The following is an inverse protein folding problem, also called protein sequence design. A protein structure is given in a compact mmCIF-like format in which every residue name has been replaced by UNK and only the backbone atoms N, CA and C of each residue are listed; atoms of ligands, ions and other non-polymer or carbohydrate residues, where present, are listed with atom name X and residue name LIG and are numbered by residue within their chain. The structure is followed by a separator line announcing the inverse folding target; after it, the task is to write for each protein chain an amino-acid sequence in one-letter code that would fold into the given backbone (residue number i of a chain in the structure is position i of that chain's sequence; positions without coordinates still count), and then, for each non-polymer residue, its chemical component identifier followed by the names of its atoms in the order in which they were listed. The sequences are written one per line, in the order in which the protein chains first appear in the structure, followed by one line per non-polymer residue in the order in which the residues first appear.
data_IF_891950484788
#
_entry.id   IF_891950484788
#
_cell.length_a   1.000
_cell.length_b   1.000
_cell.length_c   1.000
_cell.angle_alpha   90.00
_cell.angle_beta   90.00
_cell.angle_gamma   90.00
#
_symmetry.space_group_name_H-M   'P 1'
#
loop_
_entity.id
_entity.type
_entity.pdbx_description
1 polymer ?
#
# COMPACT_ATOMS: atom_id res chain seq x y z
N UNK A 1 8.30 -18.96 12.06
CA UNK A 1 7.12 -18.66 12.51
C UNK A 1 6.90 -16.88 13.00
N UNK A 2 6.36 -16.29 12.63
CA UNK A 2 6.26 -14.85 13.08
C UNK A 2 4.61 -14.44 14.32
N UNK A 3 5.43 -14.35 15.44
CA UNK A 3 4.41 -13.92 17.06
C UNK A 3 3.86 -12.47 16.88
N UNK A 4 2.74 -12.12 16.32
CA UNK A 4 2.78 -10.86 16.57
C UNK A 4 2.17 -10.63 18.07
N UNK A 5 2.75 -9.83 19.40
CA UNK A 5 2.98 -9.45 20.27
C UNK A 5 3.65 -10.48 20.78
N UNK A 6 4.78 -11.41 20.46
CA UNK A 6 5.26 -12.10 20.51
C UNK A 6 5.55 -12.53 22.32
N UNK A 7 6.32 -13.28 23.04
CA UNK A 7 7.07 -13.77 24.09
C UNK A 7 7.72 -12.82 24.26
N UNK A 8 8.42 -12.21 25.57
CA UNK A 8 9.32 -11.32 26.09
C UNK A 8 10.63 -11.93 25.43
N UNK A 9 11.45 -11.16 24.88
CA UNK A 9 12.98 -12.09 25.26
C UNK A 9 13.85 -12.03 26.00
N UNK A 10 13.34 -11.09 26.61
CA UNK A 10 14.11 -11.26 28.67
C UNK A 10 13.33 -12.80 29.42
N UNK A 11 11.95 -13.21 28.91
CA UNK A 11 11.50 -14.01 29.53
C UNK A 11 11.77 -15.54 28.95
N UNK A 12 12.16 -16.05 27.86
CA UNK A 12 12.57 -16.62 26.87
C UNK A 12 14.26 -17.44 26.57
N UNK A 13 15.11 -16.75 25.75
CA UNK A 13 16.72 -16.69 25.74
C UNK A 13 17.39 -15.83 26.16
N UNK A 14 17.18 -14.88 26.25
CA UNK A 14 18.08 -13.41 26.76
C UNK A 14 17.79 -12.95 27.90
N UNK A 15 17.74 -13.70 29.26
CA UNK A 15 18.12 -13.27 30.37
C UNK A 15 18.80 -11.92 30.87
N UNK A 16 18.20 -10.75 30.86
CA UNK A 16 18.79 -9.97 31.72
C UNK A 16 19.13 -9.27 33.09
N UNK A 17 19.87 -10.70 34.48
CA UNK A 17 19.86 -10.23 35.34
C UNK A 17 20.06 -8.94 36.47
N UNK A 18 20.56 -7.77 35.55
CA UNK A 18 20.33 -6.65 36.05
C UNK A 18 19.13 -6.15 36.31
N UNK A 19 17.75 -6.28 34.93
CA UNK A 19 16.73 -5.80 36.30
C UNK A 19 16.14 -6.95 37.41
N UNK A 20 16.82 -7.69 37.93
CA UNK A 20 16.18 -7.88 39.45
C UNK A 20 17.23 -6.95 40.60
N UNK A 21 18.13 -6.37 40.56
CA UNK A 21 18.83 -5.42 40.70
C UNK A 21 17.55 -4.15 41.06
N UNK A 22 17.53 -3.78 40.41
CA UNK A 22 16.33 -2.46 39.80
C UNK A 22 14.66 -2.94 39.96
N UNK A 23 14.67 -4.25 40.40
CA UNK A 23 13.34 -4.38 40.54
C UNK A 23 12.68 -3.35 41.26
N UNK A 24 11.67 -2.88 40.39
CA UNK A 24 10.65 -1.80 40.99
C UNK A 24 11.08 -0.43 41.18
N UNK A 25 12.02 -0.60 40.59
CA UNK A 25 12.76 1.29 40.25
C UNK A 25 12.21 1.52 39.32
N UNK A 26 12.21 2.73 38.70
CA UNK A 26 11.81 3.38 37.30
C UNK A 26 13.00 3.38 36.74
N UNK A 27 13.14 3.05 35.69
CA UNK A 27 13.85 2.91 34.47
C UNK A 27 13.98 3.98 33.63
N UNK A 28 15.55 5.26 33.61
CA UNK A 28 15.45 6.19 32.74
C UNK A 28 15.33 5.55 30.96
N UNK A 29 14.34 5.88 30.62
CA UNK A 29 13.86 5.98 29.71
C UNK A 29 13.53 7.50 28.77
N UNK A 30 14.63 7.16 27.54
CA UNK A 30 14.59 8.77 26.68
C UNK A 30 13.60 8.82 25.68
N UNK A 31 13.01 7.35 25.49
CA UNK A 31 12.26 6.95 23.95
C UNK A 31 10.84 7.51 24.25
N UNK A 32 10.56 8.03 23.33
CA UNK A 32 8.96 8.29 23.24
C UNK A 32 8.16 7.14 23.63
N UNK A 33 7.48 6.41 24.37
CA UNK A 33 6.34 5.54 23.95
C UNK A 33 5.14 6.04 24.00
N UNK A 34 4.12 5.19 23.59
CA UNK A 34 2.53 5.69 23.89
C UNK A 34 2.36 5.46 25.01
N UNK A 35 2.70 4.77 26.25
CA UNK A 35 2.12 4.92 27.26
C UNK A 35 3.59 5.29 28.38
N UNK A 36 2.83 5.71 29.58
CA UNK A 36 4.57 5.73 30.17
C UNK A 36 4.70 4.14 30.62
N UNK A 37 6.62 4.35 30.21
CA UNK A 37 7.10 2.83 30.53
C UNK A 37 7.64 2.99 32.50
N UNK A 38 7.02 1.95 32.77
CA UNK A 38 7.19 1.81 34.68
C UNK A 38 8.33 1.47 34.85
N UNK A 39 8.10 0.82 35.99
CA UNK A 39 9.01 0.15 36.74
C UNK A 39 9.92 -0.40 35.99
N UNK A 40 11.41 -1.61 36.41
CA UNK A 40 12.06 -2.27 35.96
C UNK A 40 11.36 -3.77 36.45
N UNK A 41 11.29 -4.43 35.34
CA UNK A 41 10.53 -6.21 35.85
C UNK A 41 11.48 -7.12 36.22
N UNK A 42 12.19 -7.71 36.17
CA UNK A 42 12.59 -9.09 36.37
C UNK A 42 11.79 -9.86 35.62
N UNK A 43 12.51 -10.93 35.14
CA UNK A 43 11.55 -11.92 35.17
C UNK A 43 11.24 -12.84 35.99
N UNK A 44 9.87 -13.43 35.93
CA UNK A 44 9.46 -14.94 37.14
C UNK A 44 9.90 -15.56 36.65
N UNK A 45 10.12 -15.90 35.49
CA UNK A 45 11.00 -17.45 35.20
C UNK A 45 12.20 -18.03 35.82
N UNK A 46 12.81 -18.83 35.52
CA UNK A 46 14.20 -19.53 35.84
C UNK A 46 14.72 -20.04 34.69
N UNK A 47 15.91 -19.73 34.68
CA UNK A 47 16.89 -19.64 33.26
C UNK A 47 17.69 -20.95 33.51
N UNK A 48 17.81 -22.13 33.15
CA UNK A 48 18.87 -23.15 32.95
C UNK A 48 20.05 -22.96 31.91
N UNK A 49 21.04 -23.20 32.36
CA UNK A 49 22.34 -23.70 30.94
C UNK A 49 22.12 -25.02 30.49
N UNK A 50 22.16 -24.58 28.78
CA UNK A 50 21.64 -26.21 28.44
C UNK A 50 22.91 -26.19 27.52
N UNK A 51 23.33 -27.70 27.09
CA UNK A 51 24.18 -28.19 25.94
C UNK A 51 25.45 -27.61 26.13
N UNK A 52 26.37 -27.72 25.12
CA UNK A 52 27.80 -27.12 25.47
C UNK A 52 28.03 -26.06 25.20
N UNK A 53 27.06 -25.17 24.43
CA UNK A 53 27.14 -23.63 24.14
C UNK A 53 26.65 -23.09 25.01
N UNK A 54 25.91 -23.68 26.56
CA UNK A 54 25.98 -22.84 27.70
C UNK A 54 24.22 -22.16 27.61
N UNK A 55 23.71 -22.31 26.81
CA UNK A 55 22.58 -21.17 26.32
C UNK A 55 21.29 -21.35 27.38
N UNK A 56 21.59 -19.97 27.71
CA UNK A 56 20.58 -20.09 28.67
C UNK A 56 19.25 -19.79 28.28
N UNK A 57 18.41 -21.09 28.80
CA UNK A 57 16.89 -20.70 28.26
C UNK A 57 15.93 -21.10 29.55
N UNK A 58 14.63 -20.36 29.02
CA UNK A 58 13.57 -20.11 30.50
C UNK A 58 13.15 -21.44 30.45
N UNK A 59 12.23 -21.94 31.61
CA UNK A 59 12.04 -23.13 31.93
C UNK A 59 10.23 -23.33 31.26
N UNK A 60 10.21 -21.94 30.74
CA UNK A 60 9.20 -21.93 29.45
C UNK A 60 8.81 -22.86 28.40
N UNK A 61 10.51 -23.31 28.34
CA UNK A 61 10.92 -24.05 26.81
C UNK A 61 11.65 -25.09 26.66
N UNK A 62 11.00 -26.14 28.61
CA UNK A 62 12.24 -27.38 28.28
C UNK A 62 12.13 -28.13 27.31
N UNK A 63 11.64 -28.20 26.31
CA UNK A 63 11.69 -28.93 25.07
C UNK A 63 12.75 -28.64 24.56
N UNK A 64 12.78 -27.11 23.91
CA UNK A 64 13.66 -26.59 22.91
C UNK A 64 15.08 -26.43 23.50
N UNK A 65 15.13 -26.47 25.12
CA UNK A 65 16.82 -26.72 25.57
C UNK A 65 17.29 -27.54 25.24
N UNK A 66 16.98 -28.53 25.37
CA UNK A 66 17.36 -30.07 25.50
C UNK A 66 17.99 -29.46 23.48
N UNK A 67 17.89 -29.24 22.68
CA UNK A 67 18.24 -28.60 21.49
C UNK A 67 19.25 -27.31 21.05
N UNK A 68 19.81 -26.83 22.49
CA UNK A 68 20.39 -25.58 22.86
C UNK A 68 21.44 -25.08 21.74
N UNK A 69 22.73 -26.53 21.37
CA UNK A 69 23.34 -26.25 20.97
C UNK A 69 23.38 -26.40 19.41
N UNK A 70 21.85 -26.78 18.49
CA UNK A 70 21.41 -26.42 17.31
C UNK A 70 20.77 -24.88 17.46
N UNK A 71 21.11 -24.01 18.41
CA UNK A 71 19.74 -23.06 18.21
C UNK A 71 21.08 -21.69 17.97
N UNK A 72 20.62 -20.80 16.92
CA UNK A 72 21.50 -19.48 17.15
C UNK A 72 20.46 -18.50 17.68
N UNK A 73 21.10 -17.80 18.34
CA UNK A 73 20.43 -16.68 18.96
C UNK A 73 20.61 -15.53 18.76
N UNK A 74 20.05 -14.61 18.34
CA UNK A 74 20.67 -13.11 18.09
C UNK A 74 20.37 -11.92 18.30
N UNK A 75 20.89 -11.78 19.65
CA UNK A 75 20.48 -10.76 20.75
C UNK A 75 21.05 -9.01 20.69
N UNK A 76 21.51 -8.87 19.68
CA UNK A 76 21.56 -7.65 18.88
C UNK A 76 20.50 -7.05 18.56
N UNK A 77 19.41 -8.11 17.97
CA UNK A 77 18.41 -7.24 17.16
C UNK A 77 17.83 -6.19 18.02
N UNK A 78 17.54 -5.31 17.63
CA UNK A 78 16.87 -3.87 18.43
C UNK A 78 15.88 -2.93 17.47
N UNK A 79 14.44 -2.37 18.17
CA UNK A 79 14.14 -1.67 16.90
C UNK A 79 13.97 -0.37 17.35
N UNK A 80 13.72 0.80 16.65
CA UNK A 80 14.14 2.09 17.20
C UNK A 80 13.05 2.86 17.98
N UNK A 81 12.14 2.28 17.63
CA UNK A 81 11.05 2.62 18.58
C UNK A 81 10.44 1.49 19.11
N UNK A 82 9.56 1.58 20.29
CA UNK A 82 8.69 0.85 21.26
C UNK A 82 7.32 0.91 20.36
N UNK A 83 7.12 0.15 19.90
CA UNK A 83 5.61 0.35 19.16
C UNK A 83 5.93 -0.90 17.82
N UNK A 84 4.57 -1.29 18.21
CA UNK A 84 4.53 -2.87 17.01
C UNK A 84 4.51 -2.06 15.18
N UNK A 85 3.21 -1.38 15.15
CA UNK A 85 3.67 -1.28 13.36
C UNK A 85 4.87 -0.85 13.05
N UNK A 86 5.65 0.09 13.52
CA UNK A 86 7.02 0.18 13.21
C UNK A 86 8.06 -1.04 13.26
N UNK A 87 7.83 -1.83 14.33
CA UNK A 87 8.83 -2.24 14.90
C UNK A 87 8.69 -4.09 13.75
N UNK A 88 7.71 -4.45 13.49
CA UNK A 88 6.83 -4.96 12.67
C UNK A 88 7.27 -5.19 10.99
N UNK A 89 7.48 -4.18 10.37
CA UNK A 89 7.52 -3.05 9.42
C UNK A 89 9.37 -3.33 9.32
N UNK A 90 9.68 -3.19 10.41
CA UNK A 90 11.37 -2.63 10.33
C UNK A 90 12.00 -4.58 10.34
N UNK A 91 11.71 -5.41 10.83
CA UNK A 91 11.58 -6.92 11.25
C UNK A 91 11.51 -7.42 9.64
N UNK A 92 10.20 -7.20 9.36
CA UNK A 92 9.86 -8.27 7.68
C UNK A 92 10.69 -7.31 6.98
N UNK A 93 11.01 -6.17 6.54
CA UNK A 93 11.11 -5.49 5.65
C UNK A 93 12.32 -4.28 5.45
N UNK A 94 13.05 -4.26 6.64
CA UNK A 94 13.72 -3.76 6.82
C UNK A 94 13.82 -1.80 7.33
N UNK A 95 13.10 -1.59 7.33
CA UNK A 95 12.02 0.08 7.24
C UNK A 95 10.76 -0.13 8.15
N UNK A 96 10.93 0.77 9.05
CA UNK A 96 9.61 1.08 10.12
C UNK A 96 8.77 1.77 9.14
N UNK A 97 8.78 2.56 8.59
CA UNK A 97 8.24 3.57 8.15
C UNK A 97 7.22 3.09 6.29
N UNK A 98 8.46 2.66 5.56
CA UNK A 98 8.09 2.61 4.11
C UNK A 98 7.60 1.13 3.89
N UNK A 99 6.77 0.56 2.95
CA UNK A 99 6.68 -0.95 2.51
C UNK A 99 7.63 -1.51 1.92
N UNK A 100 8.84 -2.07 2.04
CA UNK A 100 10.10 -2.35 1.53
C UNK A 100 9.99 -3.87 0.85
N UNK A 101 10.22 -4.50 0.34
CA UNK A 101 9.87 -5.85 -0.09
C UNK A 101 10.60 -6.56 1.24
N UNK A 102 9.50 -7.31 1.36
CA UNK A 102 9.90 -8.22 2.65
C UNK A 102 11.38 -9.43 2.62
N UNK A 103 11.54 -9.58 3.72
CA UNK A 103 12.73 -10.63 3.54
C UNK A 103 11.91 -12.23 3.00
N UNK A 104 10.99 -12.62 3.12
CA UNK A 104 10.48 -13.60 2.01
C UNK A 104 10.39 -13.07 1.04
N UNK A 105 10.25 -12.27 0.20
CA UNK A 105 10.64 -11.59 -1.17
C UNK A 105 11.90 -11.51 -1.54
N UNK A 106 12.54 -10.89 -0.74
CA UNK A 106 13.97 -10.64 -1.11
C UNK A 106 14.69 -12.26 -1.42
N UNK A 107 14.23 -13.40 -0.33
CA UNK A 107 14.89 -14.52 -0.38
C UNK A 107 14.24 -15.50 -1.54
N UNK A 108 13.14 -15.49 -1.93
CA UNK A 108 12.25 -15.83 -3.49
C UNK A 108 12.96 -15.34 -4.29
N UNK A 109 13.18 -13.74 -4.34
CA UNK A 109 13.70 -13.00 -5.38
C UNK A 109 15.59 -13.39 -5.72
N UNK A 110 16.18 -13.55 -4.57
CA UNK A 110 17.66 -14.00 -4.84
C UNK A 110 17.71 -14.93 -4.63
N UNK A 111 17.19 -16.01 -4.23
CA UNK A 111 17.26 -17.80 -4.28
C UNK A 111 16.48 -18.45 -5.18
N UNK A 112 15.79 -18.02 -5.77
CA UNK A 112 14.79 -18.49 -6.23
C UNK A 112 13.72 -19.26 -5.90
N UNK A 113 13.03 -20.37 -6.70
CA UNK A 113 11.93 -21.78 -5.94
C UNK A 113 12.48 -22.48 -6.58
N UNK A 114 12.60 -23.87 -6.21
CA UNK A 114 12.53 -25.19 -6.72
C UNK A 114 10.95 -25.10 -7.25
N UNK A 115 10.17 -24.87 -6.88
CA UNK A 115 8.68 -24.87 -7.30
C UNK A 115 8.25 -23.56 -8.22
N UNK A 116 8.21 -23.91 -9.37
CA UNK A 116 7.90 -23.14 -10.70
C UNK A 116 6.08 -23.02 -10.80
N UNK A 117 5.21 -23.58 -10.39
CA UNK A 117 3.85 -23.79 -10.46
C UNK A 117 3.32 -23.18 -9.24
N UNK A 118 4.07 -22.81 -7.81
CA UNK A 118 3.52 -22.29 -6.90
C UNK A 118 3.92 -21.60 -6.41
N UNK A 119 3.27 -20.39 -5.39
CA UNK A 119 3.94 -19.38 -4.95
C UNK A 119 5.00 -19.58 -4.21
N UNK A 120 6.66 -19.33 -4.47
CA UNK A 120 7.61 -19.27 -3.58
C UNK A 120 7.48 -18.45 -2.06
N UNK A 121 6.86 -17.50 -2.45
CA UNK A 121 6.21 -16.78 -0.88
C UNK A 121 4.92 -16.87 -0.59
N UNK A 122 4.76 -17.83 0.71
CA UNK A 122 3.05 -17.77 1.53
C UNK A 122 3.39 -17.37 2.76
N UNK A 123 2.53 -16.83 3.26
CA UNK A 123 1.91 -15.66 4.71
C UNK A 123 0.86 -16.70 5.16
N UNK A 124 1.12 -17.02 6.42
CA UNK A 124 0.33 -17.63 7.07
C UNK A 124 -0.22 -16.97 8.10
N UNK A 125 -1.41 -16.55 8.59
CA UNK A 125 -1.84 -15.49 9.28
C UNK A 125 -3.40 -15.84 10.25
N UNK A 126 -3.31 -17.61 10.98
CA UNK A 126 -4.33 -17.85 11.03
C UNK A 126 -4.98 -16.82 12.02
N UNK A 127 -6.42 -17.07 11.88
CA UNK A 127 -7.21 -15.81 12.75
C UNK A 127 -7.08 -14.08 12.34
N UNK A 128 -6.12 -14.02 11.20
CA UNK A 128 -6.40 -12.85 10.19
C UNK A 128 -4.80 -11.92 10.00
N UNK A 129 -5.09 -10.88 9.94
CA UNK A 129 -4.12 -9.91 9.27
C UNK A 129 -3.10 -9.61 10.94
N UNK A 130 -1.76 -9.77 10.59
CA UNK A 130 -1.36 -8.58 12.09
C UNK A 130 -1.62 -7.62 11.66
N UNK A 131 -1.11 -6.33 12.71
CA UNK A 131 -1.12 -5.52 12.65
C UNK A 131 0.32 -5.32 11.65
N UNK A 132 -0.81 -3.56 10.53
CA UNK A 132 -0.22 -3.78 9.12
C UNK A 132 -0.34 -4.21 7.76
N UNK A 133 -0.78 -5.63 8.57
CA UNK A 133 -1.50 -6.64 7.75
C UNK A 133 -0.47 -7.07 6.47
N UNK A 134 -1.27 -6.74 5.14
CA UNK A 134 -0.13 -6.73 4.09
C UNK A 134 0.87 -6.30 3.80
N UNK A 135 1.16 -5.14 4.12
CA UNK A 135 2.08 -4.61 4.22
C UNK A 135 3.65 -5.42 4.75
N UNK A 136 3.41 -6.20 5.91
CA UNK A 136 4.23 -6.80 6.09
C UNK A 136 5.08 -7.94 5.30
N UNK A 137 4.64 -8.23 4.32
CA UNK A 137 4.79 -9.00 3.20
C UNK A 137 4.79 -8.82 1.85
N UNK A 138 4.77 -7.76 1.55
CA UNK A 138 4.78 -6.90 -0.11
C UNK A 138 5.97 -7.52 -0.23
N UNK A 139 5.77 -7.91 -1.85
CA UNK A 139 7.25 -7.44 -2.43
C UNK A 139 7.97 -6.71 -3.25
N UNK A 140 6.55 -5.33 -2.74
CA UNK A 140 7.09 -3.67 -3.25
C UNK A 140 7.58 -3.32 -4.06
N UNK A 141 8.41 -2.95 -4.31
CA UNK A 141 9.31 -2.49 -5.91
C UNK A 141 10.43 -4.07 -6.60
N UNK A 142 9.90 -5.17 -6.08
CA UNK A 142 10.50 -6.61 -6.44
C UNK A 142 8.74 -6.89 -7.59
N UNK A 143 9.43 -7.84 -8.79
CA UNK A 143 8.03 -8.16 -9.26
C UNK A 143 7.20 -8.89 -8.73
N UNK A 144 5.88 -8.22 -9.12
CA UNK A 144 4.55 -9.21 -8.52
C UNK A 144 4.40 -10.31 -8.34
N UNK A 145 5.46 -11.50 -8.80
CA UNK A 145 5.90 -12.73 -8.82
C UNK A 145 6.59 -13.27 -7.66
N UNK A 146 7.11 -12.07 -6.55
CA UNK A 146 7.71 -12.51 -5.33
C UNK A 146 6.45 -11.64 -4.12
N UNK A 147 5.47 -11.68 -4.65
CA UNK A 147 4.47 -11.28 -3.41
C UNK A 147 4.15 -12.21 -2.91
N UNK A 148 4.37 -12.14 -1.15
CA UNK A 148 3.57 -13.07 -0.27
C UNK A 148 2.26 -12.98 -0.87
N UNK A 149 1.94 -14.56 -0.70
CA UNK A 149 0.69 -15.02 -0.73
C UNK A 149 -0.09 -15.68 0.80
N UNK A 150 -0.86 -14.50 0.67
CA UNK A 150 -1.69 -14.96 1.98
C UNK A 150 -2.63 -16.10 1.60
N UNK A 151 -2.25 -17.04 2.80
CA UNK A 151 -3.32 -17.81 3.18
C UNK A 151 -3.55 -18.00 4.66
N UNK A 152 -5.07 -18.62 4.73
CA UNK A 152 -5.51 -18.71 5.94
C UNK A 152 -5.57 -20.30 6.24
N UNK A 153 -4.77 -20.46 6.93
CA UNK A 153 -4.48 -22.04 7.66
C UNK A 153 -5.90 -22.67 8.12
N UNK A 154 -6.91 -21.96 8.44
CA UNK A 154 -8.30 -22.34 9.22
C UNK A 154 -9.33 -22.96 8.00
N UNK A 155 -9.07 -22.05 6.87
CA UNK A 155 -10.15 -23.05 6.00
C UNK A 155 -9.12 -24.38 5.15
N UNK A 156 -10.23 -25.21 5.25
CA UNK A 156 -10.04 -26.43 4.68
C UNK A 156 -10.20 -26.81 3.17
N UNK A 157 -10.97 -25.92 2.72
CA UNK A 157 -11.13 -26.21 1.36
C UNK A 157 -10.76 -25.20 0.82
N UNK A 158 -9.75 -26.14 -1.23
CA UNK A 158 -8.71 -25.58 -1.62
C UNK A 158 -9.16 -24.07 -2.23
N UNK A 159 -10.59 -23.69 -2.57
CA UNK A 159 -11.13 -22.54 -3.31
C UNK A 159 -11.06 -21.78 -2.65
N UNK A 160 -10.92 -21.86 -1.37
CA UNK A 160 -11.01 -20.82 0.57
C UNK A 160 -10.02 -20.41 0.35
N UNK A 161 -8.64 -21.02 0.07
CA UNK A 161 -7.65 -21.29 -0.11
C UNK A 161 -6.51 -20.48 -0.60
N UNK A 162 -6.78 -20.63 -2.22
CA UNK A 162 -6.32 -20.41 -2.93
C UNK A 162 -7.42 -19.96 -3.97
N UNK A 163 -8.04 -18.49 -3.58
CA UNK A 163 -8.57 -17.72 -4.68
C UNK A 163 -8.50 -18.31 -6.36
N UNK A 164 -9.39 -18.57 -7.05
CA UNK A 164 -9.28 -18.60 -8.49
C UNK A 164 -8.47 -20.13 -9.07
N UNK A 165 -8.16 -20.60 -8.12
CA UNK A 165 -7.45 -22.42 -8.40
C UNK A 165 -8.07 -23.15 -9.22
N UNK A 166 -9.27 -23.11 -9.25
CA UNK A 166 -10.00 -23.41 -10.61
C UNK A 166 -10.95 -22.46 -11.59
N UNK A 167 -10.95 -22.82 -12.86
CA UNK A 167 -11.52 -22.01 -13.45
C UNK A 167 -13.10 -22.00 -14.23
N UNK A 168 -14.36 -21.39 -13.47
CA UNK A 168 -15.43 -21.87 -13.25
C UNK A 168 -16.23 -22.46 -14.57
N UNK A 169 -15.55 -22.28 -15.99
CA UNK A 169 -16.06 -22.39 -17.05
C UNK A 169 -15.00 -23.39 -17.92
N UNK A 170 -13.90 -23.36 -17.39
CA UNK A 170 -13.04 -23.62 -19.02
C UNK A 170 -12.26 -25.01 -17.91
N UNK A 171 -11.96 -26.12 -18.54
CA UNK A 171 -11.02 -27.25 -18.30
C UNK A 171 -9.70 -26.77 -18.66
N UNK A 172 -8.61 -27.46 -17.72
CA UNK A 172 -7.51 -27.35 -17.78
C UNK A 172 -6.77 -27.33 -19.14
N UNK A 173 -7.20 -28.01 -20.06
CA UNK A 173 -6.91 -28.32 -21.86
C UNK A 173 -7.14 -27.34 -22.48
N UNK A 174 -7.97 -26.55 -22.61
CA UNK A 174 -8.87 -25.63 -22.80
C UNK A 174 -7.75 -24.11 -22.16
N UNK A 175 -7.67 -24.25 -20.93
CA UNK A 175 -7.17 -22.93 -20.54
C UNK A 175 -5.79 -23.10 -20.99
N UNK A 176 -4.55 -23.91 -21.06
CA UNK A 176 -3.83 -24.32 -21.69
C UNK A 176 -3.50 -23.67 -22.74
N UNK A 177 -4.37 -24.15 -23.51
CA UNK A 177 -4.15 -23.44 -25.32
C UNK A 177 -4.24 -22.39 -25.46
N UNK A 178 -5.02 -21.47 -24.29
CA UNK A 178 -5.63 -20.03 -23.93
C UNK A 178 -4.21 -19.83 -23.51
N UNK A 179 -3.20 -20.22 -22.48
CA UNK A 179 -2.15 -19.85 -22.07
C UNK A 179 -0.93 -19.65 -23.41
N UNK A 180 -1.04 -20.58 -24.45
CA UNK A 180 0.12 -21.19 -25.43
C UNK A 180 -0.05 -19.84 -26.18
N UNK A 181 -1.81 -19.53 -26.53
CA UNK A 181 -2.10 -18.75 -27.75
C UNK A 181 -1.63 -17.50 -27.27
N UNK A 182 -1.61 -16.91 -26.40
CA UNK A 182 -1.20 -15.52 -25.43
C UNK A 182 0.11 -15.32 -25.30
N UNK A 183 0.40 -16.54 -25.18
CA UNK A 183 2.63 -16.67 -25.11
C UNK A 183 2.71 -16.31 -26.23
N UNK A 184 2.25 -16.91 -27.50
CA UNK A 184 2.84 -17.06 -29.18
C UNK A 184 2.73 -15.59 -29.33
N UNK A 185 1.14 -14.85 -29.44
CA UNK A 185 1.10 -13.57 -28.98
C UNK A 185 2.30 -12.44 -28.93
N UNK A 186 2.65 -13.01 -27.13
CA UNK A 186 3.38 -12.23 -26.29
C UNK A 186 5.16 -12.38 -27.07
N UNK A 187 5.46 -13.26 -27.49
CA UNK A 187 6.94 -13.79 -28.01
C UNK A 187 6.89 -12.74 -29.25
N UNK A 188 5.67 -13.10 -30.45
CA UNK A 188 5.48 -12.28 -31.63
C UNK A 188 5.77 -10.52 -30.89
N UNK A 189 4.85 -10.06 -30.10
CA UNK A 189 5.15 -8.74 -30.04
C UNK A 189 6.59 -8.29 -29.42
N UNK A 190 6.85 -9.18 -29.20
CA UNK A 190 8.69 -8.61 -28.12
C UNK A 190 9.42 -8.55 -29.31
N UNK A 191 9.45 -9.76 -30.24
CA UNK A 191 10.55 -9.81 -31.39
C UNK A 191 9.90 -8.86 -32.19
N UNK A 192 9.11 -8.04 -32.37
CA UNK A 192 8.57 -6.72 -32.51
C UNK A 192 9.20 -5.15 -32.95
N UNK A 193 9.67 -5.59 -31.16
CA UNK A 193 10.22 -4.40 -30.35
C UNK A 193 11.10 -4.66 -29.74
N UNK A 194 12.26 -4.43 -30.62
CA UNK A 194 13.68 -3.62 -29.99
C UNK A 194 13.15 -2.18 -30.01
N UNK A 195 13.19 -1.47 -28.95
CA UNK A 195 13.25 -0.29 -29.01
C UNK A 195 11.83 0.72 -29.38
N UNK A 196 10.83 0.43 -28.85
CA UNK A 196 9.31 0.71 -28.99
C UNK A 196 9.05 2.32 -28.09
N UNK A 197 8.31 3.49 -28.79
CA UNK A 197 8.47 4.71 -28.59
C UNK A 197 6.91 4.89 -27.96
N UNK A 198 6.02 3.69 -28.11
CA UNK A 198 5.19 3.24 -27.07
C UNK A 198 5.27 2.75 -25.66
N UNK A 199 5.71 2.51 -25.15
CA UNK A 199 6.36 2.01 -24.12
C UNK A 199 6.44 3.65 -23.14
N UNK A 200 7.26 4.64 -24.03
CA UNK A 200 7.60 6.13 -23.01
C UNK A 200 6.15 6.68 -23.23
N UNK A 201 5.03 6.66 -24.31
CA UNK A 201 4.08 6.82 -24.37
C UNK A 201 2.94 6.81 -22.81
N UNK A 202 3.30 5.41 -22.13
CA UNK A 202 2.74 4.53 -21.30
C UNK A 202 3.67 5.28 -19.67
N UNK A 203 4.53 5.75 -20.03
CA UNK A 203 5.28 6.24 -18.74
C UNK A 203 4.81 7.27 -19.29
N UNK A 204 5.06 8.24 -20.12
CA UNK A 204 4.13 9.95 -19.95
C UNK A 204 2.67 9.51 -19.67
N UNK A 205 1.64 8.59 -19.61
CA UNK A 205 0.81 8.77 -19.00
C UNK A 205 0.28 8.56 -17.63
N UNK A 206 1.29 7.43 -16.98
CA UNK A 206 1.57 7.62 -15.94
C UNK A 206 2.20 8.70 -14.93
N UNK A 207 3.36 8.88 -15.71
CA UNK A 207 3.63 10.63 -15.18
C UNK A 207 2.45 11.89 -15.80
N UNK A 208 2.03 11.85 -16.79
CA UNK A 208 0.44 12.87 -17.12
C UNK A 208 -0.24 12.59 -15.47
N UNK A 209 -0.64 11.41 -15.18
CA UNK A 209 -1.46 11.36 -13.58
C UNK A 209 -0.89 12.17 -12.29
N UNK A 210 1.12 11.78 -12.45
CA UNK A 210 1.54 12.20 -11.74
C UNK A 210 1.51 13.61 -11.54
N UNK A 211 1.99 14.23 -12.72
CA UNK A 211 1.90 15.83 -13.36
C UNK A 211 0.38 16.56 -12.25
N UNK A 212 -0.58 16.12 -12.94
CA UNK A 212 -2.12 15.79 -12.67
C UNK A 212 -1.92 16.43 -10.73
N UNK A 213 -1.48 15.13 -9.62
CA UNK A 213 -1.30 15.63 -8.65
C UNK A 213 -0.79 16.50 -8.19
N UNK A 214 0.59 16.78 -9.01
CA UNK A 214 1.28 18.01 -8.51
C UNK A 214 0.86 19.62 -8.98
N UNK A 215 -0.02 19.57 -10.03
CA UNK A 215 -0.13 20.63 -10.74
C UNK A 215 -1.07 21.41 -10.09
N UNK A 216 -2.04 20.70 -9.41
CA UNK A 216 -3.35 21.33 -8.70
C UNK A 216 -3.11 22.42 -7.82
N UNK A 217 -1.69 22.60 -6.63
CA UNK A 217 -1.33 23.49 -6.28
C UNK A 217 -0.99 24.62 -7.48
N UNK A 218 0.09 24.29 -8.61
CA UNK A 218 0.23 25.20 -9.38
C UNK A 218 -0.94 26.34 -9.68
N UNK A 219 -1.64 25.32 -10.24
CA UNK A 219 -2.62 26.16 -11.01
C UNK A 219 -3.47 27.34 -10.17
N UNK A 220 -3.11 26.43 -8.77
CA UNK A 220 -4.38 27.51 -7.72
C UNK A 220 -3.63 28.87 -7.94
N UNK A 221 -2.06 28.66 -7.69
CA UNK A 221 -1.67 29.79 -7.48
C UNK A 221 -1.58 30.94 -8.62
N UNK A 222 -1.19 29.94 -10.11
CA UNK A 222 -2.03 31.21 -11.06
C UNK A 222 -3.41 31.64 -11.18
N UNK A 223 -4.42 30.90 -10.64
CA UNK A 223 -5.84 31.53 -10.54
C UNK A 223 -5.98 32.40 -9.70
N UNK A 224 -5.35 31.87 -8.28
CA UNK A 224 -5.67 33.24 -7.48
C UNK A 224 -4.54 34.40 -7.45
N UNK A 225 -3.47 33.90 -8.01
CA UNK A 225 -2.53 35.22 -7.61
C UNK A 225 -1.40 35.24 -6.95
N UNK A 226 -1.41 33.98 -6.51
CA UNK A 226 -0.69 33.83 -5.12
C UNK A 226 0.89 32.96 -5.33
N UNK A 227 1.64 33.35 -4.58
CA UNK A 227 2.85 32.38 -4.72
C UNK A 227 3.10 30.96 -3.35
N UNK A 228 2.84 30.04 -3.74
CA UNK A 228 3.22 29.02 -2.54
C UNK A 228 4.19 27.92 -3.01
N UNK A 229 4.64 26.98 -1.83
CA UNK A 229 5.84 26.66 -2.35
C UNK A 229 5.05 24.55 -1.90
N UNK A 230 5.46 23.64 -3.13
CA UNK A 230 4.86 22.89 -3.30
C UNK A 230 5.78 21.90 -2.41
N UNK A 231 5.39 20.93 -1.79
CA UNK A 231 6.29 20.15 -0.61
C UNK A 231 5.48 18.82 -1.20
N UNK A 232 6.20 18.11 -1.56
CA UNK A 232 5.94 16.92 -2.28
C UNK A 232 5.68 15.51 -1.16
N UNK A 233 4.81 14.95 -1.35
CA UNK A 233 4.63 13.57 -0.14
C UNK A 233 4.82 12.93 -0.82
N UNK A 234 5.32 11.50 -0.38
CA UNK A 234 4.92 9.88 -0.97
C UNK A 234 3.16 9.18 -1.14
N UNK A 235 2.65 10.41 -0.44
CA UNK A 235 0.76 10.10 -0.56
C UNK A 235 0.51 10.62 0.67
N UNK A 236 -0.97 10.96 0.64
CA UNK A 236 -1.79 11.58 1.34
C UNK A 236 -2.02 11.42 2.84
N UNK A 237 -1.71 10.22 3.33
CA UNK A 237 -1.42 9.54 4.56
C UNK A 237 -0.38 10.69 5.90
N UNK A 238 0.91 10.63 4.96
CA UNK A 238 1.97 11.83 5.67
C UNK A 238 1.36 12.95 5.26
N UNK A 239 1.46 13.53 3.94
CA UNK A 239 1.20 14.70 3.92
C UNK A 239 -0.71 15.66 4.73
N UNK A 240 -1.07 14.43 5.61
CA UNK A 240 -2.31 14.72 6.48
C UNK A 240 -1.55 14.91 7.56
N UNK A 241 -0.77 13.92 8.51
CA UNK A 241 -0.26 14.58 9.49
C UNK A 241 0.49 15.40 9.58
N UNK A 242 1.40 16.26 8.81
CA UNK A 242 2.06 17.69 8.42
C UNK A 242 0.97 18.80 8.25
N UNK A 243 0.65 18.70 8.22
CA UNK A 243 -0.45 19.58 7.73
C UNK A 243 -1.79 19.69 8.90
N UNK A 244 -2.12 18.61 9.69
CA UNK A 244 -2.61 18.38 10.97
C UNK A 244 -1.10 19.04 12.39
N UNK A 245 -0.19 18.44 12.23
CA UNK A 245 0.83 19.09 12.82
C UNK A 245 1.21 20.84 12.28
N UNK A 246 0.74 21.10 11.92
CA UNK A 246 1.05 22.62 11.30
C UNK A 246 2.34 22.67 10.09
N UNK A 247 2.78 21.84 10.00
CA UNK A 247 4.15 22.09 9.14
C UNK A 247 3.83 22.43 7.63
N UNK A 248 2.69 22.07 7.57
CA UNK A 248 2.15 22.42 6.01
C UNK A 248 0.88 23.30 6.28
N UNK A 249 0.71 24.69 5.67
CA UNK A 249 -0.65 25.20 5.62
C UNK A 249 -1.75 24.88 4.84
N UNK A 250 -1.47 24.10 3.83
CA UNK A 250 -2.89 23.65 2.67
C UNK A 250 -2.13 22.49 2.14
N UNK A 251 -3.48 21.82 1.76
CA UNK A 251 -2.66 20.55 0.52
C UNK A 251 -4.17 20.40 0.18
N UNK A 252 -3.61 19.74 -1.53
CA UNK A 252 -4.79 19.49 -2.43
C UNK A 252 -4.34 17.77 -2.45
N UNK A 253 -5.75 17.41 -1.92
CA UNK A 253 -5.50 16.04 -1.80
C UNK A 253 -6.53 15.55 -2.54
N UNK A 254 -7.31 14.15 -2.84
CA UNK A 254 -8.37 13.43 -3.17
C UNK A 254 -9.36 13.43 -1.92
N UNK A 255 -10.70 13.61 -2.43
CA UNK A 255 -11.58 13.76 -1.33
C UNK A 255 -11.86 12.63 -0.52
N UNK A 256 -11.93 11.46 -1.37
CA UNK A 256 -11.51 9.78 -0.91
C UNK A 256 -10.59 9.51 0.00
N UNK A 257 -9.83 10.31 0.53
CA UNK A 257 -8.66 10.09 1.26
C UNK A 257 -8.72 11.01 2.32
N UNK A 258 -9.09 12.13 2.00
CA UNK A 258 -9.24 13.27 3.60
C UNK A 258 -10.36 13.19 3.91
N UNK A 259 -11.27 12.34 3.45
CA UNK A 259 -12.82 12.49 4.40
C UNK A 259 -12.63 12.02 5.56
N UNK A 260 -11.97 10.97 5.87
CA UNK A 260 -12.04 10.33 7.21
C UNK A 260 -11.26 11.27 8.50
N UNK A 261 -10.34 12.16 8.44
CA UNK A 261 -9.84 13.27 8.96
C UNK A 261 -10.94 14.49 8.94
N UNK A 262 -11.50 14.85 7.65
CA UNK A 262 -12.61 15.69 7.71
C UNK A 262 -13.48 15.59 8.61
N UNK A 263 -14.14 14.35 8.46
CA UNK A 263 -15.15 13.76 9.80
C UNK A 263 -14.73 13.95 10.93
N UNK A 264 -13.34 13.43 11.60
CA UNK A 264 -12.68 14.04 12.47
C UNK A 264 -12.85 15.45 12.70
N UNK A 265 -12.95 16.12 12.62
CA UNK A 265 -12.64 17.09 12.22
C UNK A 265 -11.21 17.86 12.47
N UNK A 266 -10.31 17.16 12.13
CA UNK A 266 -8.91 17.54 12.25
C UNK A 266 -8.43 18.06 10.96
N UNK A 267 -9.22 17.87 10.03
CA UNK A 267 -8.60 18.70 8.70
C UNK A 267 -10.41 19.46 8.50
N UNK A 268 -9.86 20.56 8.04
CA UNK A 268 -11.11 21.37 7.18
C UNK A 268 -11.07 21.58 5.89
N UNK A 269 -12.13 21.36 4.97
CA UNK A 269 -12.20 21.14 3.67
C UNK A 269 -12.37 22.53 3.36
N UNK A 270 -11.62 23.34 2.49
CA UNK A 270 -11.76 24.79 2.17
C UNK A 270 -12.60 24.45 0.49
N UNK A 271 -12.72 23.84 -0.06
CA UNK A 271 -13.38 23.77 -1.53
C UNK A 271 -12.87 22.58 -2.30
N UNK A 272 -14.01 22.10 -3.02
CA UNK A 272 -13.59 21.16 -4.11
C UNK A 272 -13.30 21.71 -5.54
N UNK A 273 -12.27 21.15 -6.04
CA UNK A 273 -11.54 21.38 -7.22
C UNK A 273 -12.48 21.02 -8.89
N UNK A 274 -13.61 20.30 -8.66
CA UNK A 274 -14.63 20.11 -9.31
C UNK A 274 -15.92 21.16 -9.67
N UNK A 275 -16.02 21.21 -10.89
CA UNK A 275 -17.25 22.28 -11.00
C UNK A 275 -18.41 22.54 -9.78
N UNK A 276 -18.62 21.28 -9.85
CA UNK A 276 -20.02 21.08 -8.88
C UNK A 276 -19.51 20.69 -7.64
N UNK A 277 -20.30 21.12 -6.45
CA UNK A 277 -20.04 20.61 -5.27
C UNK A 277 -20.41 18.50 -5.14
N UNK A 278 -19.00 18.10 -4.00
CA UNK A 278 -18.93 16.51 -4.01
C UNK A 278 -20.70 16.17 -3.45
N UNK A 279 -20.86 14.87 -3.66
CA UNK A 279 -22.19 14.34 -3.43
C UNK A 279 -22.07 14.06 -1.72
N UNK A 280 -20.61 13.45 -1.80
CA UNK A 280 -20.01 13.31 -0.62
C UNK A 280 -19.73 14.61 0.70
N UNK A 281 -20.02 15.77 0.10
CA UNK A 281 -19.53 16.87 1.05
C UNK A 281 -19.75 18.11 0.49
N UNK A 282 -21.57 18.36 0.90
CA UNK A 282 -22.13 18.85 -0.28
C UNK A 282 -22.15 20.25 0.56
N UNK A 283 -22.10 20.50 1.74
CA UNK A 283 -21.21 21.84 2.41
C UNK A 283 -20.33 22.63 1.81
N UNK A 284 -19.47 21.60 1.34
CA UNK A 284 -18.13 22.47 0.71
C UNK A 284 -18.18 22.87 -0.47
N UNK A 285 -18.15 24.29 -0.37
CA UNK A 285 -18.14 25.24 -1.59
C UNK A 285 -17.44 24.65 -2.95
N UNK A 286 -17.35 25.00 -3.92
CA UNK A 286 -16.37 24.77 -5.33
C UNK A 286 -15.43 25.96 -5.00
N UNK A 287 -14.43 25.42 -6.20
CA UNK A 287 -13.49 26.89 -6.25
C UNK A 287 -14.00 28.16 -6.79
N UNK A 288 -14.71 27.82 -7.90
CA UNK A 288 -15.64 29.22 -8.22
C UNK A 288 -16.24 29.92 -7.62
N UNK A 289 -17.69 28.72 -6.83
CA UNK A 289 -18.66 29.39 -5.65
C UNK A 289 -17.67 30.12 -4.52
N UNK A 290 -15.80 29.49 -4.43
CA UNK A 290 -15.00 30.45 -3.06
C UNK A 290 -13.84 31.41 -3.26
N UNK A 291 -14.71 32.07 -5.12
CA UNK A 291 -14.17 32.70 -5.84
C UNK A 291 -13.33 32.91 -6.61
N UNK A 292 -12.33 31.99 -6.91
CA UNK A 292 -11.54 31.58 -7.73
C UNK A 292 -11.99 30.92 -8.81
N UNK A 293 -11.96 32.03 -10.09
CA UNK A 293 -12.45 31.51 -11.33
C UNK A 293 -11.69 30.76 -12.13
N UNK A 294 -12.31 29.95 -13.03
CA UNK A 294 -11.65 29.03 -14.13
C UNK A 294 -10.24 28.29 -13.51
N UNK A 295 -10.74 27.82 -12.32
CA UNK A 295 -10.15 26.72 -11.54
C UNK A 295 -10.82 25.43 -11.03
N UNK A 296 -10.32 24.20 -12.49
CA UNK A 296 -10.54 22.88 -12.15
C UNK A 296 -9.68 21.81 -12.33
N UNK A 297 -9.51 21.08 -10.96
CA UNK A 297 -8.86 20.35 -11.17
C UNK A 297 -9.54 18.61 -10.58
N UNK A 298 -10.08 18.23 -11.72
CA UNK A 298 -11.10 17.22 -10.71
C UNK A 298 -10.03 15.84 -11.54
N UNK A 299 -9.84 14.97 -10.58
CA UNK A 299 -9.72 14.06 -10.94
C UNK A 299 -10.18 12.57 -11.03
N UNK A 300 -10.03 11.83 -11.77
CA UNK A 300 -10.78 10.56 -12.57
C UNK A 300 -9.76 9.34 -12.43
N UNK A 301 -10.88 8.39 -12.08
CA UNK A 301 -10.37 6.99 -12.56
C UNK A 301 -11.02 6.00 -13.70
N UNK A 302 -10.08 5.35 -13.69
CA UNK A 302 -10.78 4.58 -15.41
C UNK A 302 -10.18 3.24 -15.62
N UNK A 303 -10.89 1.98 -16.45
CA UNK A 303 -10.02 1.38 -17.06
C UNK A 303 -10.10 1.41 -18.26
N UNK A 304 -8.33 0.75 -18.44
CA UNK A 304 -7.86 0.55 -19.88
C UNK A 304 -7.81 -0.93 -20.09
N UNK A 305 -7.87 -1.25 -21.29
CA UNK A 305 -7.04 -2.71 -21.68
C UNK A 305 -6.10 -2.07 -23.05
N UNK A 306 -5.19 -3.17 -23.43
CA UNK A 306 -4.46 -2.86 -24.52
C UNK A 306 -4.94 -2.46 -25.44
N UNK A 307 -4.35 -1.89 -26.33
CA UNK A 307 -5.08 -0.93 -27.79
C UNK A 307 -5.44 -1.94 -28.81
N UNK A 308 -5.04 -3.05 -29.21
CA UNK A 308 -5.30 -4.26 -29.82
C UNK A 308 -6.63 -4.88 -29.40
N UNK A 309 -7.10 -4.71 -27.95
CA UNK A 309 -8.16 -5.31 -27.76
C UNK A 309 -9.67 -5.54 -28.37
N UNK A 310 -9.99 -6.53 -29.40
CA UNK A 310 -11.10 -6.47 -29.91
C UNK A 310 -12.59 -5.33 -29.49
N UNK A 311 -12.94 -5.02 -30.24
CA UNK A 311 -14.09 -4.12 -30.18
C UNK A 311 -15.20 -4.48 -29.57
N UNK A 312 -15.87 -6.16 -29.81
CA UNK A 312 -16.36 -6.73 -29.14
C UNK A 312 -16.15 -7.25 -27.44
N UNK A 313 -14.82 -6.93 -26.93
CA UNK A 313 -14.65 -6.77 -25.97
C UNK A 313 -14.70 -5.83 -24.78
N UNK A 314 -14.14 -4.59 -25.81
CA UNK A 314 -14.60 -3.57 -24.91
C UNK A 314 -15.84 -3.28 -24.72
N UNK A 315 -16.40 -3.35 -25.80
CA UNK A 315 -18.20 -2.73 -25.76
C UNK A 315 -18.73 -3.84 -24.77
N UNK A 316 -18.64 -5.18 -24.65
CA UNK A 316 -18.90 -6.13 -23.37
C UNK A 316 -17.91 -5.85 -21.95
N UNK A 317 -16.98 -5.31 -21.65
CA UNK A 317 -16.47 -4.84 -20.19
C UNK A 317 -16.97 -3.36 -20.20
N UNK A 318 -16.99 -2.93 -20.98
CA UNK A 318 -18.30 -1.08 -21.00
C UNK A 318 -19.23 -1.27 -20.24
N UNK A 319 -19.86 -2.12 -21.01
CA UNK A 319 -21.77 -2.40 -20.43
C UNK A 319 -21.41 -3.15 -18.84
N UNK A 320 -20.56 -4.15 -18.91
CA UNK A 320 -20.77 -4.83 -17.62
C UNK A 320 -19.89 -3.64 -16.42
N UNK A 321 -19.19 -2.68 -16.87
CA UNK A 321 -19.12 -1.55 -16.08
C UNK A 321 -20.12 -0.70 -15.85
N UNK A 322 -21.37 -0.60 -16.83
CA UNK A 322 -22.05 0.79 -16.81
C UNK A 322 -23.26 -0.30 -15.93
N UNK A 323 -23.60 -1.20 -16.07
CA UNK A 323 -24.64 -1.82 -15.27
C UNK A 323 -24.18 -1.72 -13.99
N UNK A 324 -23.02 -2.14 -13.69
CA UNK A 324 -22.48 -2.28 -12.50
C UNK A 324 -22.78 -0.81 -11.33
N UNK A 325 -22.07 0.49 -12.16
CA UNK A 325 -21.96 1.80 -11.82
C UNK A 325 -23.66 2.23 -11.79
N UNK A 326 -25.03 1.47 -12.36
CA UNK A 326 -25.94 2.03 -12.19
C UNK A 326 -26.47 1.97 -11.04
N UNK A 327 -25.94 0.46 -10.14
CA UNK A 327 -26.47 -0.24 -8.98
C UNK A 327 -26.65 1.18 -8.20
N UNK A 328 -27.12 1.06 -7.07
CA UNK A 328 -27.98 1.52 -6.25
C UNK A 328 -26.88 1.63 -5.19
N UNK A 329 -26.71 0.51 -4.44
CA UNK A 329 -26.24 0.36 -3.15
C UNK A 329 -24.26 0.40 -3.86
N UNK A 330 -23.80 -0.19 -5.12
CA UNK A 330 -22.40 0.53 -5.55
C UNK A 330 -22.38 2.01 -5.60
N UNK A 331 -23.20 2.47 -5.86
CA UNK A 331 -22.97 4.33 -6.11
C UNK A 331 -23.22 4.49 -4.78
N UNK A 332 -23.96 4.15 -4.12
CA UNK A 332 -23.70 4.41 -2.30
C UNK A 332 -22.78 4.59 -1.72
N UNK A 333 -22.38 3.46 -2.01
CA UNK A 333 -20.95 3.09 -1.32
C UNK A 333 -20.02 3.82 -1.94
N UNK A 334 -19.78 3.70 -3.33
CA UNK A 334 -18.30 4.85 -4.17
C UNK A 334 -18.59 6.48 -3.43
N UNK A 335 -20.14 7.20 -2.94
CA UNK A 335 -20.49 8.18 -2.86
C UNK A 335 -20.19 8.45 -0.68
N UNK A 336 -20.05 7.16 -0.39
CA UNK A 336 -19.53 6.80 1.09
C UNK A 336 -17.74 7.35 1.20
N UNK A 337 -17.66 6.47 0.17
CA UNK A 337 -15.80 6.82 0.05
C UNK A 337 -15.50 7.88 -0.64
N UNK A 338 -16.33 8.86 -0.74
CA UNK A 338 -15.74 10.37 -1.45
C UNK A 338 -15.50 10.58 -3.18
N UNK A 339 -15.93 9.38 -3.84
CA UNK A 339 -16.09 8.94 -5.14
C UNK A 339 -17.11 9.64 -6.03
N UNK A 340 -17.80 9.66 -6.63
CA UNK A 340 -18.78 10.42 -7.80
C UNK A 340 -18.43 9.69 -8.91
N UNK A 341 -19.31 8.16 -9.01
CA UNK A 341 -19.55 6.89 -10.02
C UNK A 341 -20.13 7.61 -11.02
N UNK A 342 -19.30 7.92 -11.80
CA UNK A 342 -19.16 8.19 -13.50
C UNK A 342 -19.50 6.95 -14.56
N UNK A 343 -20.44 7.32 -15.58
CA UNK A 343 -20.61 6.31 -16.50
C UNK A 343 -20.07 6.33 -17.61
N UNK A 344 -19.13 6.17 -18.89
CA UNK A 344 -19.07 6.82 -20.30
C UNK A 344 -18.71 5.79 -21.29
N UNK A 345 -18.63 5.77 -21.91
CA UNK A 345 -18.61 5.25 -23.37
C UNK A 345 -16.99 5.42 -23.13
N UNK A 346 -16.23 4.01 -24.48
CA UNK A 346 -14.60 4.29 -24.44
C UNK A 346 -14.09 5.53 -25.41
N UNK A 347 -15.41 6.43 -26.51
CA UNK A 347 -14.81 7.34 -27.14
C UNK A 347 -15.22 8.71 -26.16
N UNK A 348 -15.97 8.95 -25.60
CA UNK A 348 -16.20 9.48 -24.26
C UNK A 348 -15.07 10.21 -23.50
N UNK A 349 -14.79 8.54 -22.90
CA UNK A 349 -13.32 8.93 -22.00
C UNK A 349 -12.31 8.79 -23.11
N UNK A 350 -12.36 8.66 -24.00
CA UNK A 350 -11.04 9.38 -25.15
C UNK A 350 -11.19 10.26 -25.51
N UNK A 351 -11.88 11.20 -25.50
CA UNK A 351 -12.25 12.68 -25.75
C UNK A 351 -12.12 13.36 -24.54
N UNK A 352 -12.69 12.88 -23.38
CA UNK A 352 -11.81 13.11 -22.12
C UNK A 352 -10.55 13.84 -21.28
N UNK A 353 -9.70 12.67 -21.98
CA UNK A 353 -8.11 12.46 -22.23
C UNK A 353 -7.41 13.44 -23.42
N UNK A 354 -8.50 13.18 -24.55
CA UNK A 354 -7.26 14.26 -25.41
C UNK A 354 -7.43 15.62 -24.63
N UNK A 355 -9.05 16.43 -24.19
CA UNK A 355 -9.18 17.38 -23.64
C UNK A 355 -8.58 17.84 -22.22
N UNK A 356 -7.80 16.73 -21.21
CA UNK A 356 -7.11 17.23 -19.97
C UNK A 356 -5.97 16.93 -20.46
N UNK A 357 -5.40 16.38 -21.69
CA UNK A 357 -4.06 16.44 -21.70
C UNK A 357 -3.87 17.66 -22.22
N UNK A 358 -4.29 18.33 -23.55
CA UNK A 358 -3.96 19.55 -23.93
C UNK A 358 -4.21 20.66 -22.79
N UNK A 359 -5.08 21.09 -21.75
CA UNK A 359 -5.09 21.53 -20.83
C UNK A 359 -4.39 21.92 -20.02
N UNK A 360 -3.99 20.59 -19.30
CA UNK A 360 -2.65 20.36 -18.48
C UNK A 360 -1.55 20.59 -19.02
N UNK A 361 -1.24 20.83 -20.50
CA UNK A 361 -0.49 20.69 -21.20
C UNK A 361 0.21 22.61 -21.60
N UNK A 362 -0.81 23.28 -21.57
CA UNK A 362 -1.31 24.44 -21.23
C UNK A 362 -0.62 25.10 -19.69
N UNK A 363 -1.10 24.54 -18.31
CA UNK A 363 -0.34 24.74 -17.34
C UNK A 363 0.60 24.30 -17.31
N UNK A 364 1.30 23.71 -17.27
CA UNK A 364 2.61 22.55 -17.66
C UNK A 364 3.65 24.13 -17.82
N UNK A 365 3.04 24.24 -19.31
CA UNK A 365 4.40 25.48 -19.97
C UNK A 365 4.20 26.71 -19.33
N UNK A 366 3.06 26.94 -18.61
CA UNK A 366 2.77 28.30 -17.97
C UNK A 366 3.44 28.85 -16.71
N UNK A 367 3.33 27.14 -16.08
CA UNK A 367 3.89 27.45 -14.82
C UNK A 367 5.49 27.35 -15.08
N UNK A 368 5.83 26.71 -16.26
CA UNK A 368 7.47 26.73 -16.03
C UNK A 368 7.87 25.12 -15.76
N UNK A 369 6.97 24.21 -15.49
CA UNK A 369 7.40 22.77 -14.81
C UNK A 369 7.70 21.99 -15.57
N UNK A 370 8.74 21.30 -14.96
CA UNK A 370 9.75 19.96 -16.03
C UNK A 370 8.97 19.04 -15.23
N UNK A 371 9.77 17.65 -15.61
CA UNK A 371 9.61 16.55 -14.92
C UNK A 371 10.87 16.24 -14.28
N UNK A 372 11.61 16.83 -13.96
CA UNK A 372 12.80 17.07 -13.09
C UNK A 372 12.97 17.24 -12.09
#
# INVERSE_FOLDING_TARGET
MFANGGPSHLDTFDPKPVLAKYAGREIPNNLPTERRTGAALPSPFTFARHGASGLEVSELFPSVARHADRLLVVRSMHADVPNHEPSLMLMNCGDARLVRPAAGAWVTYGLGTENQNLPGFVAMCPGGYPIKGTENWRSAFLPGAFQGTYVDTRKQKIDDLVQYVRHPLLDRDTQGRQVDLTTRLDRRHLEARQHDPLLEARLESLELAWRMQAEAGEAFDVAAGVKSLHVPYKGSAQAHLDLIAGNVQMMFDTTSSAMGQIKAGKLRALAVTSKARSPAAPEVPTMEEAGIKDYEANFWYSVFVPARTPRQIIDKLNEAIRVTLANPAMQKKFVEQGLDPQSSSPKELGDLMARDSKRLGEVVRKAGITAE
#
